data_IF_750052112342
#
_entry.id   IF_750052112342
#
_cell.length_a   1.000
_cell.length_b   1.000
_cell.length_c   1.000
_cell.angle_alpha   90.00
_cell.angle_beta   90.00
_cell.angle_gamma   90.00
#
_symmetry.space_group_name_H-M   'P 1'
#
loop_
_entity.id
_entity.type
_entity.pdbx_description
1 polymer ?
#
# COMPACT_ATOMS: atom_id res chain seq x y z
N UNK A 1 -0.60 12.59 -37.56
CA UNK A 1 -0.34 12.53 -36.37
C UNK A 1 -1.26 10.81 -35.58
N UNK A 2 -0.54 10.33 -35.08
CA UNK A 2 -0.88 9.34 -34.54
C UNK A 2 -1.14 9.51 -32.96
N UNK A 3 -2.04 9.86 -32.55
CA UNK A 3 -2.59 9.80 -30.85
C UNK A 3 -1.92 8.26 -30.48
N UNK A 4 -1.01 8.16 -29.85
CA UNK A 4 -0.78 6.95 -28.89
C UNK A 4 -2.86 7.27 -27.89
N UNK A 5 -2.70 5.72 -28.20
CA UNK A 5 -4.41 5.45 -27.22
C UNK A 5 -3.59 5.26 -26.00
N UNK A 6 -4.15 6.36 -25.02
CA UNK A 6 -3.83 5.94 -23.52
C UNK A 6 -4.62 4.99 -23.35
N UNK A 7 -3.99 3.90 -22.62
CA UNK A 7 -4.36 2.93 -21.84
C UNK A 7 -5.15 3.61 -20.42
N UNK A 8 -6.42 2.52 -20.38
CA UNK A 8 -7.21 3.38 -19.01
C UNK A 8 -6.34 3.11 -17.64
N UNK A 9 -6.11 3.91 -17.30
CA UNK A 9 -6.10 3.92 -16.12
C UNK A 9 -6.91 4.64 -14.54
N UNK A 10 -6.12 4.81 -13.46
CA UNK A 10 -6.63 5.52 -12.46
C UNK A 10 -5.60 7.16 -12.42
N UNK A 11 -6.53 8.17 -12.91
CA UNK A 11 -5.77 9.56 -13.39
C UNK A 11 -6.53 10.22 -12.16
N UNK A 12 -5.39 11.26 -11.66
CA UNK A 12 -5.95 12.17 -10.66
C UNK A 12 -5.22 13.64 -11.73
N UNK A 13 -6.16 14.63 -12.01
CA UNK A 13 -6.16 15.88 -12.63
C UNK A 13 -6.18 17.13 -11.92
N UNK A 14 -5.18 17.95 -11.74
CA UNK A 14 -5.64 19.44 -11.26
C UNK A 14 -6.92 20.04 -11.86
N UNK A 15 -7.71 21.25 -10.87
CA UNK A 15 -8.62 21.56 -11.31
C UNK A 15 -8.68 22.73 -12.66
N UNK A 16 -7.21 22.82 -13.22
CA UNK A 16 -7.18 23.25 -14.88
C UNK A 16 -6.85 21.73 -15.76
N UNK A 17 -7.25 20.89 -15.45
CA UNK A 17 -7.16 19.51 -16.03
C UNK A 17 -5.31 19.02 -16.43
N UNK A 18 -4.32 19.51 -15.64
CA UNK A 18 -2.86 19.26 -15.64
C UNK A 18 -3.00 17.77 -14.59
N UNK A 19 -2.64 16.68 -15.43
CA UNK A 19 -2.08 15.69 -15.28
C UNK A 19 -1.58 15.89 -13.79
N UNK A 20 -1.62 15.67 -12.50
CA UNK A 20 -1.01 15.17 -11.13
C UNK A 20 -0.30 13.42 -11.36
N UNK A 21 -0.98 12.90 -11.39
CA UNK A 21 -0.92 11.42 -11.14
C UNK A 21 -1.04 10.70 -12.05
N UNK A 22 -0.46 9.34 -12.01
CA UNK A 22 -1.36 8.23 -12.85
C UNK A 22 -0.73 7.12 -12.62
N UNK A 23 -1.73 5.64 -12.73
CA UNK A 23 -1.16 4.66 -12.17
C UNK A 23 -0.40 4.02 -13.17
N UNK A 24 -0.23 4.26 -14.43
CA UNK A 24 0.41 3.39 -15.72
C UNK A 24 0.91 2.29 -15.21
N UNK A 25 -0.87 1.70 -15.64
CA UNK A 25 -1.42 0.04 -15.47
C UNK A 25 -0.13 -0.96 -16.54
N UNK A 26 0.16 -0.56 -17.40
CA UNK A 26 0.81 -1.44 -18.76
C UNK A 26 -0.36 -2.24 -19.32
N UNK A 27 -1.81 -1.68 -18.96
CA UNK A 27 -2.62 -2.33 -19.88
C UNK A 27 -4.18 -2.16 -19.51
N UNK A 28 -4.97 -2.72 -20.19
CA UNK A 28 -6.21 -2.40 -20.31
C UNK A 28 -6.84 -2.51 -19.00
N UNK A 29 -7.38 -1.94 -18.66
CA UNK A 29 -7.90 -1.84 -17.17
C UNK A 29 -9.73 -2.12 -17.62
N UNK A 30 -10.18 -2.72 -17.01
CA UNK A 30 -11.76 -3.17 -17.42
C UNK A 30 -12.69 -2.92 -16.04
N UNK A 31 -11.72 -2.82 -14.81
CA UNK A 31 -12.63 -2.62 -13.22
C UNK A 31 -11.98 -2.12 -12.24
N UNK A 32 -12.15 -1.18 -11.50
CA UNK A 32 -11.97 -1.08 -9.75
C UNK A 32 -12.26 -2.02 -8.75
N UNK A 33 -11.76 -2.05 -8.02
CA UNK A 33 -12.29 -2.36 -6.78
C UNK A 33 -11.89 -2.51 -5.59
N UNK A 34 -12.52 -1.91 -4.65
CA UNK A 34 -12.16 -1.53 -3.25
C UNK A 34 -12.52 -2.53 -1.85
N UNK A 35 -11.84 -3.59 -1.59
CA UNK A 35 -11.86 -4.61 -0.81
C UNK A 35 -12.16 -4.10 0.91
N UNK A 36 -12.96 -5.44 1.55
CA UNK A 36 -12.91 -5.08 2.91
C UNK A 36 -11.37 -4.54 3.76
N UNK A 37 -10.21 -5.07 3.14
CA UNK A 37 -9.29 -5.14 3.06
C UNK A 37 -8.88 -3.71 3.81
N UNK A 38 -8.99 -3.18 2.32
CA UNK A 38 -8.61 -1.16 2.33
C UNK A 38 -7.61 -1.23 1.30
N UNK A 39 -8.09 -2.39 0.43
CA UNK A 39 -6.91 -2.88 -0.93
C UNK A 39 -7.95 -2.37 -2.22
N UNK A 40 -7.17 -0.57 -2.86
CA UNK A 40 -8.00 -0.64 -4.00
C UNK A 40 -7.04 -1.19 -5.30
N UNK A 41 -7.70 -1.74 -6.22
CA UNK A 41 -7.07 -2.91 -6.80
C UNK A 41 -7.54 -2.02 -8.48
N UNK A 42 -6.98 -2.36 -9.24
CA UNK A 42 -7.22 -2.08 -10.97
C UNK A 42 -6.83 -3.43 -11.35
N UNK A 43 -8.02 -4.06 -12.56
CA UNK A 43 -8.40 -5.18 -13.04
C UNK A 43 -8.67 -5.44 -14.19
N UNK A 44 -8.14 -6.36 -14.66
CA UNK A 44 -8.12 -6.96 -16.14
C UNK A 44 -9.99 -7.67 -15.74
N UNK A 45 -10.54 -7.76 -16.96
CA UNK A 45 -11.54 -8.89 -17.28
C UNK A 45 -11.98 -10.00 -16.90
N UNK A 46 -10.52 -10.50 -16.42
CA UNK A 46 -10.12 -11.83 -15.95
C UNK A 46 -9.66 -11.81 -14.29
N UNK A 47 -9.86 -10.51 -13.60
CA UNK A 47 -9.80 -10.43 -12.48
C UNK A 47 -8.38 -9.99 -12.31
N UNK A 48 -7.24 -10.63 -13.25
CA UNK A 48 -6.19 -10.29 -12.41
C UNK A 48 -5.73 -8.81 -12.42
N UNK A 49 -4.95 -8.73 -11.37
CA UNK A 49 -4.44 -7.59 -11.09
C UNK A 49 -3.25 -6.78 -11.57
N UNK A 50 -3.65 -5.26 -11.87
CA UNK A 50 -2.89 -4.86 -12.77
C UNK A 50 -1.67 -3.89 -12.17
N UNK A 51 -2.81 -3.45 -11.07
CA UNK A 51 -2.32 -2.23 -10.12
C UNK A 51 -2.85 -2.16 -8.60
N UNK A 52 -2.40 -2.32 -7.78
CA UNK A 52 -3.00 -2.26 -6.60
C UNK A 52 -2.62 -1.64 -5.40
N UNK A 53 -3.04 -0.73 -4.19
CA UNK A 53 -2.85 0.46 -3.62
C UNK A 53 -1.98 0.20 -2.76
N UNK A 54 -1.88 -1.77 -2.17
CA UNK A 54 -0.80 -2.28 -1.04
C UNK A 54 0.57 -2.50 -1.85
N UNK A 55 0.58 -2.43 -2.77
CA UNK A 55 1.91 -2.26 -3.28
C UNK A 55 2.98 -0.59 -3.70
N UNK A 56 2.38 0.24 -2.97
CA UNK A 56 2.49 1.64 -2.74
C UNK A 56 2.06 2.22 -1.42
N UNK A 57 2.81 1.59 -0.21
CA UNK A 57 2.60 1.82 1.00
C UNK A 57 3.19 3.23 0.72
N UNK A 58 2.09 4.41 2.35
CA UNK A 58 2.51 5.61 2.72
C UNK A 58 3.45 5.30 3.74
N UNK A 59 3.19 6.33 4.92
CA UNK A 59 3.20 5.95 6.47
C UNK A 59 2.52 5.01 7.13
N UNK A 60 1.52 4.00 6.73
CA UNK A 60 0.61 3.13 7.29
C UNK A 60 0.34 1.87 6.63
N UNK A 61 0.31 0.62 7.34
CA UNK A 61 0.29 -0.86 6.76
C UNK A 61 -0.72 -0.74 7.21
N UNK A 62 -1.57 -1.65 6.25
CA UNK A 62 -3.02 -2.58 7.28
C UNK A 62 -2.54 -4.01 7.19
N UNK A 63 -3.68 -4.88 7.54
CA UNK A 63 -3.77 -6.15 8.05
C UNK A 63 -3.89 -6.13 6.14
N UNK A 64 -3.32 -7.97 6.37
CA UNK A 64 -3.01 -8.11 4.81
C UNK A 64 -1.70 -7.52 3.85
N UNK A 65 -1.27 -6.33 4.04
CA UNK A 65 -0.71 -5.90 3.55
C UNK A 65 1.08 -6.88 3.63
N UNK A 66 1.70 -6.77 2.74
CA UNK A 66 2.96 -7.43 2.74
C UNK A 66 3.45 -5.87 2.04
N UNK A 67 4.75 -5.97 2.58
CA UNK A 67 5.77 -4.53 1.94
C UNK A 67 7.11 -5.77 1.75
N UNK A 68 7.68 -5.62 0.93
CA UNK A 68 8.23 -5.80 -0.24
C UNK A 68 9.48 -5.51 0.26
N UNK A 69 10.94 -6.08 -0.72
CA UNK A 69 12.42 -5.35 -0.18
C UNK A 69 12.57 -3.69 -0.48
N UNK A 70 11.72 -3.55 -1.43
CA UNK A 70 11.81 -1.92 -2.37
C UNK A 70 10.87 -1.30 -2.19
N UNK A 71 9.90 -1.47 -1.58
CA UNK A 71 8.45 -0.97 -0.68
C UNK A 71 9.20 -0.18 0.31
N UNK A 72 9.36 0.93 0.36
CA UNK A 72 9.96 2.03 1.70
C UNK A 72 8.43 2.51 2.54
N UNK A 73 8.25 2.35 3.12
CA UNK A 73 6.93 3.11 4.25
C UNK A 73 7.71 4.44 4.39
N UNK A 74 7.43 5.33 4.14
CA UNK A 74 7.79 6.92 4.68
C UNK A 74 7.05 7.93 5.77
N UNK A 75 7.43 8.09 6.93
CA UNK A 75 6.78 9.09 7.34
C UNK A 75 5.89 10.04 6.87
N UNK A 76 4.55 11.02 7.08
CA UNK A 76 4.56 11.93 7.18
C UNK A 76 5.40 13.43 7.41
N UNK A 77 5.45 14.19 6.44
CA UNK A 77 6.21 15.53 7.29
C UNK A 77 6.09 16.07 8.74
N UNK A 78 4.57 16.44 8.52
CA UNK A 78 3.81 16.51 10.57
C UNK A 78 2.52 15.66 10.34
N UNK A 79 2.09 15.99 11.50
CA UNK A 79 0.72 15.69 11.73
C UNK A 79 -0.38 15.77 10.45
N UNK A 80 -0.23 17.44 10.38
CA UNK A 80 -0.93 17.89 9.19
C UNK A 80 -0.30 17.46 7.88
N UNK A 81 0.43 17.23 7.49
CA UNK A 81 0.86 17.36 6.20
C UNK A 81 2.06 15.61 5.70
N UNK A 82 0.42 15.62 4.75
CA UNK A 82 1.17 14.16 4.49
C UNK A 82 2.06 13.89 3.29
N UNK A 83 2.90 15.37 2.66
CA UNK A 83 4.05 14.95 2.09
C UNK A 83 5.25 14.52 2.50
N UNK A 84 6.17 13.67 2.07
CA UNK A 84 7.43 13.05 2.62
C UNK A 84 8.03 13.32 3.46
N UNK A 85 8.11 12.64 4.59
CA UNK A 85 8.88 13.06 5.61
C UNK A 85 9.93 12.54 5.55
N UNK A 86 10.74 12.14 7.02
CA UNK A 86 12.11 12.28 7.44
C UNK A 86 12.50 10.97 7.70
N UNK A 87 11.23 10.05 8.64
CA UNK A 87 11.51 8.94 9.10
C UNK A 87 11.10 7.79 7.70
N UNK A 88 11.93 6.81 7.59
CA UNK A 88 10.84 5.96 6.83
C UNK A 88 12.08 4.47 7.45
N UNK A 89 11.39 3.13 7.19
CA UNK A 89 11.09 2.06 7.48
C UNK A 89 11.89 1.21 6.61
N UNK A 90 13.02 0.80 6.91
CA UNK A 90 13.48 0.04 5.69
C UNK A 90 13.57 -1.44 6.44
N UNK A 91 12.95 -2.19 5.34
CA UNK A 91 12.76 -3.56 5.20
C UNK A 91 13.99 -4.14 5.12
N UNK A 92 14.74 -4.43 5.60
CA UNK A 92 16.09 -5.53 5.07
C UNK A 92 15.61 -6.83 4.75
N UNK A 93 14.37 -7.15 5.24
CA UNK A 93 13.42 -8.36 4.49
C UNK A 93 11.73 -8.16 5.05
N UNK A 94 11.45 -8.91 4.22
CA UNK A 94 9.62 -8.64 3.69
C UNK A 94 9.04 -8.40 5.35
N UNK A 95 8.30 -7.14 5.15
CA UNK A 95 7.55 -7.37 6.72
C UNK A 95 5.80 -8.01 6.45
N UNK A 96 4.91 -8.37 7.14
CA UNK A 96 4.15 -9.07 7.07
C UNK A 96 2.71 -8.71 8.26
N UNK A 97 2.18 -7.79 7.99
CA UNK A 97 0.66 -7.56 8.97
C UNK A 97 -0.42 -8.41 8.42
N UNK A 98 -0.62 -9.77 9.32
CA UNK A 98 -1.95 -10.85 9.03
C UNK A 98 -2.90 -10.10 9.41
N UNK A 99 -4.36 -10.81 8.86
CA UNK A 99 -5.36 -10.50 8.96
C UNK A 99 -5.73 -10.82 10.59
N UNK A 100 -5.01 -11.17 11.59
CA UNK A 100 -5.27 -11.25 12.75
C UNK A 100 -4.69 -10.50 13.79
N UNK A 101 -3.96 -8.96 12.81
CA UNK A 101 -3.34 -7.99 12.95
C UNK A 101 -1.83 -8.25 14.05
N UNK A 102 -1.39 -9.16 13.79
CA UNK A 102 0.21 -9.86 13.50
C UNK A 102 0.82 -9.34 12.82
N UNK A 103 1.65 -8.47 13.47
CA UNK A 103 3.21 -8.21 12.24
C UNK A 103 4.24 -8.74 12.68
N UNK A 104 4.79 -9.54 11.86
CA UNK A 104 5.76 -10.14 11.39
C UNK A 104 7.14 -10.32 10.30
N UNK A 105 8.14 -10.31 10.40
CA UNK A 105 9.38 -10.14 9.58
C UNK A 105 9.32 -11.38 9.20
N UNK A 106 9.63 -11.53 7.63
CA UNK A 106 10.13 -12.91 6.75
C UNK A 106 11.47 -12.49 6.60
N UNK A 107 12.43 -13.29 7.27
CA UNK A 107 14.21 -13.28 7.50
C UNK A 107 14.37 -13.91 5.79
N UNK A 108 15.35 -13.93 4.96
CA UNK A 108 15.64 -14.34 3.63
C UNK A 108 15.58 -15.78 3.69
N UNK A 109 16.13 -16.16 4.71
CA UNK A 109 16.46 -17.87 4.64
C UNK A 109 14.44 -18.45 5.14
N UNK A 110 13.13 -17.85 4.70
CA UNK A 110 12.12 -17.85 4.74
C UNK A 110 11.66 -18.21 6.23
N UNK A 111 12.66 -17.88 7.33
CA UNK A 111 11.79 -17.63 8.30
C UNK A 111 11.03 -16.58 9.11
N UNK A 112 10.23 -16.92 9.56
CA UNK A 112 9.11 -16.04 10.26
C UNK A 112 9.53 -15.53 11.85
N UNK A 113 9.38 -14.43 11.90
CA UNK A 113 9.88 -13.65 13.64
C UNK A 113 8.27 -12.69 13.88
N UNK A 114 7.96 -13.17 14.64
CA UNK A 114 6.56 -12.12 15.08
C UNK A 114 7.18 -10.67 15.92
N UNK A 115 6.85 -9.58 15.80
CA UNK A 115 7.42 -8.17 16.32
C UNK A 115 5.81 -8.35 17.21
N UNK A 116 4.61 -8.16 16.85
CA UNK A 116 3.64 -8.07 17.76
C UNK A 116 3.76 -8.67 19.21
N UNK A 117 3.48 -7.91 20.41
CA UNK A 117 2.68 -8.34 21.67
C UNK A 117 1.87 -9.84 21.88
N UNK A 118 2.28 -10.51 22.62
CA UNK A 118 1.88 -11.70 22.81
C UNK A 118 -0.01 -11.73 23.00
N UNK A 119 -0.55 -10.69 23.10
CA UNK A 119 -2.12 -10.63 23.42
C UNK A 119 -2.68 -9.06 22.53
N UNK A 120 -3.33 -9.50 21.44
CA UNK A 120 -3.42 -8.80 20.42
C UNK A 120 -5.61 -8.84 20.65
N UNK A 121 -5.81 -7.68 21.10
CA UNK A 121 -7.96 -8.23 20.97
C UNK A 121 -8.61 -8.72 19.78
N UNK A 122 -9.40 -8.94 19.99
CA UNK A 122 -10.32 -9.78 18.62
C UNK A 122 -10.19 -8.26 17.33
N UNK A 123 -10.11 -9.12 16.13
CA UNK A 123 -10.26 -8.23 14.98
C UNK A 123 -11.95 -7.73 14.67
N UNK A 124 -12.87 -8.78 15.05
CA UNK A 124 -13.94 -8.16 14.89
C UNK A 124 -14.63 -6.84 15.45
N UNK A 125 -13.51 -6.02 16.12
CA UNK A 125 -14.53 -5.23 16.98
C UNK A 125 -13.42 -3.67 16.71
N UNK A 126 -12.17 -3.81 16.01
CA UNK A 126 -11.05 -3.25 15.98
C UNK A 126 -10.43 -3.64 14.46
N UNK A 127 -10.65 -2.26 13.81
CA UNK A 127 -9.50 -1.60 12.98
C UNK A 127 -7.98 -1.81 13.30
N UNK A 128 -7.11 -2.45 13.02
CA UNK A 128 -6.05 -2.38 13.05
C UNK A 128 -4.96 -1.59 12.06
N UNK A 129 -4.13 -1.44 12.24
CA UNK A 129 -3.26 -0.22 11.68
C UNK A 129 -1.70 0.05 12.18
N UNK A 130 -0.90 -0.14 11.69
CA UNK A 130 0.95 0.21 11.82
C UNK A 130 1.17 1.74 10.97
N UNK A 131 1.28 2.36 12.04
CA UNK A 131 1.89 3.73 11.36
C UNK A 131 2.93 4.07 11.93
N UNK A 132 4.23 4.84 10.96
CA UNK A 132 5.21 5.30 11.03
C UNK A 132 5.13 6.67 11.49
N UNK A 133 5.02 7.18 12.16
CA UNK A 133 4.25 8.64 12.84
C UNK A 133 5.21 9.74 12.37
N UNK A 134 4.98 10.77 12.24
CA UNK A 134 5.93 11.99 11.93
C UNK A 134 7.56 12.41 12.46
N UNK A 135 6.98 11.88 13.67
CA UNK A 135 8.12 12.56 14.86
C UNK A 135 8.93 11.35 15.10
N UNK A 136 8.56 9.98 14.88
CA UNK A 136 9.59 8.39 14.59
C UNK A 136 8.91 7.76 15.69
#
# INVERSE_FOLDING_TARGET
MVRKKQLPSLVLNDPQGRLLYNTSTGGQVDHATFNDTGNLALRRRNSSILWESFRHPTDTILPTQTIELDEIPVSRKTEANYSIGRFYATAAIRVVFSSEAVISVVKRNGQEQVLSPSSIPPFSDNYYRATLDWDG
#
